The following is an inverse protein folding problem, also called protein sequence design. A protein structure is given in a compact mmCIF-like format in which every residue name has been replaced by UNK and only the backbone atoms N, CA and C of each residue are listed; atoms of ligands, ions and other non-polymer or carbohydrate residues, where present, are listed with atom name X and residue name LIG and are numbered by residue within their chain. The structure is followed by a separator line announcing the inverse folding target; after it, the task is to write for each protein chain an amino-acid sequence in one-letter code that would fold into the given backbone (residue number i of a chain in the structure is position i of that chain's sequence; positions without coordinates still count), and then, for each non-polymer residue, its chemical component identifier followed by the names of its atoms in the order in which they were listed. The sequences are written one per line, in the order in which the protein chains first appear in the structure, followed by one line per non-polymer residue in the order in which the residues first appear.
data_IF_131659908062
#
_entry.id   IF_131659908062
#
_cell.length_a   1.000
_cell.length_b   1.000
_cell.length_c   1.000
_cell.angle_alpha   90.00
_cell.angle_beta   90.00
_cell.angle_gamma   90.00
#
_symmetry.space_group_name_H-M   'P 1'
#
loop_
_entity.id
_entity.type
_entity.pdbx_description
1 polymer ?
#
# COMPACT_ATOMS: atom_id res chain seq x y z
N UNK A 1 -5.38 26.73 -0.96
CA UNK A 1 -4.41 26.72 -2.21
C UNK A 1 -4.04 25.43 -2.27
N UNK A 2 -3.84 25.51 -3.54
CA UNK A 2 -3.48 24.01 -4.28
C UNK A 2 -2.10 23.33 -3.75
N UNK A 3 -2.37 21.91 -2.89
CA UNK A 3 -1.09 21.83 -2.63
C UNK A 3 0.21 21.28 -3.50
N UNK A 4 1.13 22.29 -3.01
CA UNK A 4 2.39 22.01 -3.78
C UNK A 4 3.39 20.91 -3.79
N UNK A 5 3.95 20.76 -4.37
CA UNK A 5 5.04 19.90 -4.57
C UNK A 5 6.35 20.19 -4.67
N UNK A 6 7.60 19.38 -3.89
CA UNK A 6 8.74 19.90 -3.72
C UNK A 6 9.60 20.61 -5.03
N UNK A 7 9.18 19.92 -6.64
CA UNK A 7 9.76 20.63 -7.86
C UNK A 7 9.17 22.06 -8.34
N UNK A 8 7.13 22.48 -7.68
CA UNK A 8 6.92 23.48 -7.73
C UNK A 8 7.35 24.58 -7.01
N UNK A 9 8.03 24.22 -6.02
CA UNK A 9 8.91 25.25 -5.16
C UNK A 9 9.73 25.53 -5.75
N UNK A 10 10.34 25.18 -6.77
CA UNK A 10 12.24 25.28 -7.53
C UNK A 10 12.91 24.57 -6.56
N UNK A 11 12.38 23.51 -5.96
CA UNK A 11 13.76 22.22 -5.63
C UNK A 11 13.82 21.37 -6.28
N UNK A 12 14.84 20.73 -6.54
CA UNK A 12 15.26 19.69 -7.31
C UNK A 12 16.00 18.45 -6.63
N UNK A 13 15.40 17.30 -6.91
CA UNK A 13 16.19 16.27 -6.02
C UNK A 13 16.48 15.28 -7.39
N UNK A 14 17.92 15.29 -6.85
CA UNK A 14 18.53 14.28 -7.83
C UNK A 14 19.15 15.19 -9.21
N UNK A 15 19.46 14.15 -10.24
CA UNK A 15 19.98 14.74 -11.93
C UNK A 15 19.16 14.31 -12.85
N UNK A 16 17.94 12.87 -13.01
CA UNK A 16 17.11 12.60 -13.54
C UNK A 16 15.62 13.63 -13.89
N UNK A 17 15.51 13.31 -14.81
CA UNK A 17 13.96 13.90 -15.06
C UNK A 17 13.29 12.90 -14.65
N UNK A 18 11.90 13.75 -14.17
CA UNK A 18 10.64 12.59 -13.62
C UNK A 18 10.10 12.44 -14.80
N UNK A 19 9.34 11.25 -14.63
CA UNK A 19 7.59 10.57 -15.28
C UNK A 19 6.56 12.31 -15.20
N UNK A 20 6.00 12.16 -16.25
CA UNK A 20 4.92 13.15 -16.56
C UNK A 20 4.08 13.28 -15.16
N UNK A 21 4.14 12.47 -14.25
CA UNK A 21 2.78 12.83 -13.43
C UNK A 21 3.94 12.82 -11.79
N UNK A 22 5.34 12.22 -12.04
CA UNK A 22 5.80 12.61 -11.09
C UNK A 22 5.87 11.32 -9.87
N UNK A 23 5.34 10.46 -10.26
CA UNK A 23 4.50 9.26 -9.63
C UNK A 23 5.01 7.92 -9.56
N UNK A 24 4.77 7.25 -9.10
CA UNK A 24 4.88 5.63 -9.33
C UNK A 24 3.80 5.09 -10.38
N UNK A 25 2.81 5.45 -10.45
CA UNK A 25 1.98 5.48 -11.48
C UNK A 25 2.35 5.90 -13.10
N UNK A 26 3.61 6.37 -13.25
CA UNK A 26 4.05 6.56 -14.02
C UNK A 26 4.84 5.22 -14.60
N UNK A 27 5.07 4.29 -14.19
CA UNK A 27 5.16 3.15 -14.30
C UNK A 27 3.90 2.58 -15.08
N UNK A 28 3.73 1.97 -16.52
CA UNK A 28 2.61 1.65 -16.98
C UNK A 28 2.45 0.31 -16.28
N UNK A 29 0.93 0.44 -15.83
CA UNK A 29 0.01 -0.69 -15.31
C UNK A 29 -0.02 -0.53 -13.66
N UNK A 30 1.10 0.52 -13.05
CA UNK A 30 0.84 0.44 -11.70
C UNK A 30 -0.76 0.94 -11.24
N UNK A 31 -1.62 1.05 -9.93
CA UNK A 31 -1.92 1.56 -9.52
C UNK A 31 -2.21 2.13 -8.33
N UNK A 32 -2.58 3.05 -7.74
CA UNK A 32 -2.41 3.33 -6.33
C UNK A 32 -3.50 3.71 -5.57
N UNK A 33 -4.03 3.33 -4.98
CA UNK A 33 -5.85 3.75 -4.12
C UNK A 33 -5.33 3.59 -2.76
N UNK A 34 -6.31 4.77 -1.72
CA UNK A 34 -6.09 5.04 -0.63
C UNK A 34 -7.45 5.11 0.18
N UNK A 35 -7.25 4.29 1.01
CA UNK A 35 -8.60 4.64 1.96
C UNK A 35 -8.03 5.39 3.57
N UNK A 36 -8.70 6.61 3.92
CA UNK A 36 -7.98 7.23 4.51
C UNK A 36 -9.50 7.65 5.88
N UNK A 37 -8.74 7.56 7.14
CA UNK A 37 -9.73 7.30 8.38
C UNK A 37 -9.05 8.37 9.03
N UNK A 38 -10.20 9.46 9.13
CA UNK A 38 -10.14 10.65 10.00
C UNK A 38 -11.22 11.33 10.20
N UNK A 39 -11.22 11.12 12.04
CA UNK A 39 -12.48 11.00 12.50
C UNK A 39 -12.12 11.23 14.72
N UNK A 40 -12.91 11.64 15.22
CA UNK A 40 -12.57 12.44 16.72
C UNK A 40 -13.12 11.57 17.60
N UNK A 41 -14.68 10.53 17.13
CA UNK A 41 -15.35 10.32 18.37
C UNK A 41 -15.78 8.76 17.64
N UNK A 42 -16.05 7.81 18.09
CA UNK A 42 -15.84 7.83 19.76
C UNK A 42 -14.28 7.71 20.23
N UNK A 43 -13.17 7.69 19.13
CA UNK A 43 -11.99 7.15 19.15
C UNK A 43 -11.02 7.92 18.08
N UNK A 44 -9.90 7.82 18.42
CA UNK A 44 -9.33 9.23 17.63
C UNK A 44 -8.48 8.23 16.45
N UNK A 45 -9.15 8.32 15.37
CA UNK A 45 -8.71 7.72 14.29
C UNK A 45 -8.10 8.86 12.74
N UNK A 46 -6.44 8.67 13.02
CA UNK A 46 -6.31 8.97 11.93
C UNK A 46 -5.06 8.44 11.55
N UNK A 47 -5.56 7.36 10.30
CA UNK A 47 -4.85 6.37 9.83
C UNK A 47 -5.29 5.81 9.12
N UNK A 48 -5.05 4.69 8.09
CA UNK A 48 -5.94 4.48 6.78
C UNK A 48 -4.56 3.04 6.45
N UNK A 49 -4.75 3.02 4.90
CA UNK A 49 -4.79 1.42 3.85
C UNK A 49 -4.36 2.32 2.77
N UNK A 50 -3.13 1.93 2.21
CA UNK A 50 -2.64 2.17 1.00
C UNK A 50 -2.26 1.20 0.50
N UNK A 51 -3.15 0.56 -0.75
CA UNK A 51 -2.42 -0.13 -1.70
C UNK A 51 -2.12 0.26 -2.78
N UNK A 52 -0.90 -0.63 -3.43
CA UNK A 52 0.32 0.07 -4.71
C UNK A 52 -0.25 -2.14 -5.71
N UNK A 53 -1.12 -1.86 -6.90
CA UNK A 53 -1.42 -2.72 -7.69
C UNK A 53 -0.41 -2.84 -8.51
N UNK A 54 0.52 -3.69 -8.84
CA UNK A 54 1.76 -3.26 -9.51
C UNK A 54 0.76 -4.15 -11.43
N UNK A 55 -0.19 -4.55 -11.05
CA UNK A 55 -1.07 -5.29 -12.14
C UNK A 55 -1.95 -5.43 -11.97
N UNK A 56 -3.33 -4.81 -12.08
CA UNK A 56 -4.96 -4.64 -11.78
C UNK A 56 -5.41 -5.83 -11.71
N UNK A 57 -5.80 -7.03 -12.48
CA UNK A 57 -6.45 -8.44 -12.28
C UNK A 57 -5.15 -9.51 -12.73
N UNK A 58 -4.13 -9.08 -13.04
CA UNK A 58 -3.14 -9.77 -13.54
C UNK A 58 -1.89 -10.26 -12.74
N UNK A 59 -1.71 -9.66 -11.50
CA UNK A 59 -0.89 -10.12 -10.67
C UNK A 59 -0.63 -11.18 -9.91
N UNK A 60 -1.67 -12.23 -10.22
CA UNK A 60 -2.06 -13.71 -9.80
C UNK A 60 -1.31 -14.17 -11.14
N UNK A 61 -1.64 -14.02 -12.27
CA UNK A 61 -1.30 -14.80 -13.43
C UNK A 61 0.74 -14.75 -14.17
N UNK A 62 0.65 -13.52 -13.49
CA UNK A 62 1.93 -12.70 -14.39
C UNK A 62 2.44 -11.88 -13.23
N UNK A 63 3.20 -13.03 -12.21
CA UNK A 63 4.04 -12.13 -11.39
C UNK A 63 5.43 -11.19 -11.72
N UNK A 64 5.40 -10.29 -10.78
CA UNK A 64 5.93 -9.44 -11.00
C UNK A 64 7.82 -9.92 -10.28
N UNK A 65 9.06 -9.76 -10.78
CA UNK A 65 10.31 -9.87 -10.02
C UNK A 65 10.50 -8.70 -9.21
N UNK A 66 11.00 -9.00 -7.72
CA UNK A 66 10.67 -7.83 -6.68
C UNK A 66 12.00 -8.49 -5.71
N UNK A 67 12.10 -7.78 -4.89
CA UNK A 67 13.62 -7.69 -4.03
C UNK A 67 12.47 -6.63 -2.72
N UNK A 68 13.43 -7.28 -1.60
CA UNK A 68 13.48 -6.30 -0.55
C UNK A 68 14.78 -6.08 -0.02
N UNK A 69 14.86 -4.88 0.62
CA UNK A 69 16.17 -4.65 1.68
C UNK A 69 15.60 -4.15 3.01
N UNK A 70 16.68 -4.67 4.02
CA UNK A 70 15.98 -4.44 5.60
C UNK A 70 17.25 -3.26 5.83
N UNK A 71 17.36 -2.05 6.03
CA UNK A 71 18.29 -0.86 6.58
C UNK A 71 18.11 -1.07 7.77
N UNK A 72 17.03 -1.45 8.43
CA UNK A 72 16.79 -1.26 9.91
C UNK A 72 15.26 -2.69 10.16
N UNK A 73 15.93 -3.24 10.91
CA UNK A 73 14.28 -4.36 11.13
C UNK A 73 13.44 -3.91 12.08
N UNK A 74 13.60 -2.56 12.72
CA UNK A 74 12.46 -1.96 13.51
C UNK A 74 11.03 -1.61 12.86
N UNK A 75 10.38 -2.81 12.15
CA UNK A 75 9.48 -3.00 11.58
C UNK A 75 8.36 -4.39 11.31
N UNK A 76 7.49 -4.07 10.65
CA UNK A 76 7.19 -5.21 10.08
C UNK A 76 6.71 -5.17 8.65
N UNK A 77 7.14 -6.19 7.81
CA UNK A 77 6.41 -6.24 6.50
C UNK A 77 6.53 -8.12 6.10
N UNK A 78 4.93 -8.27 5.99
CA UNK A 78 4.94 -9.66 5.42
C UNK A 78 5.16 -10.55 4.31
N UNK A 79 5.03 -11.19 3.98
CA UNK A 79 5.24 -11.87 2.42
C UNK A 79 7.13 -12.07 2.35
N UNK A 80 7.82 -11.02 3.07
CA UNK A 80 9.05 -11.08 2.83
C UNK A 80 9.66 -12.79 2.37
N UNK A 81 9.53 -13.61 3.10
CA UNK A 81 10.41 -14.95 2.96
C UNK A 81 10.35 -15.58 1.59
N UNK A 82 8.66 -15.69 1.44
CA UNK A 82 8.74 -16.22 -0.28
C UNK A 82 9.20 -15.47 -0.97
N UNK A 83 9.45 -13.60 -1.12
CA UNK A 83 10.06 -12.85 -1.92
C UNK A 83 11.26 -12.92 -2.01
N UNK A 84 11.71 -13.49 -1.13
CA UNK A 84 13.09 -13.61 -0.70
C UNK A 84 13.80 -14.84 -1.44
N UNK A 85 13.36 -15.91 -1.71
CA UNK A 85 13.11 -17.30 -1.83
C UNK A 85 13.11 -17.16 -3.50
N UNK A 86 11.90 -16.70 -3.61
CA UNK A 86 11.67 -17.20 -5.24
C UNK A 86 11.81 -15.64 -6.11
N UNK A 87 12.12 -14.11 -5.77
CA UNK A 87 12.36 -12.98 -6.12
C UNK A 87 10.41 -12.76 -6.93
N UNK A 88 9.87 -13.26 -6.10
CA UNK A 88 8.54 -13.06 -6.92
C UNK A 88 7.35 -12.18 -5.71
N UNK A 89 7.05 -11.38 -6.89
CA UNK A 89 4.86 -10.78 -6.06
C UNK A 89 4.23 -10.85 -6.68
N UNK A 90 3.42 -11.43 -6.56
CA UNK A 90 2.04 -12.14 -6.83
C UNK A 90 0.84 -11.84 -6.33
N UNK A 91 0.98 -10.88 -5.29
CA UNK A 91 -0.45 -10.08 -5.57
C UNK A 91 -0.49 -8.28 -4.97
N UNK A 92 -1.27 -7.53 -4.53
CA UNK A 92 -0.70 -6.08 -4.43
C UNK A 92 -0.02 -6.25 -3.46
N UNK A 93 0.20 -4.58 -3.10
CA UNK A 93 1.13 -4.53 -1.83
C UNK A 93 0.30 -3.44 -0.92
N UNK A 94 0.24 -3.39 0.35
CA UNK A 94 -0.68 -2.90 1.27
C UNK A 94 0.56 -2.23 2.06
N UNK A 95 -0.07 -0.82 2.74
CA UNK A 95 0.80 0.32 4.02
C UNK A 95 -0.13 0.68 4.75
N UNK A 96 0.09 0.04 6.05
CA UNK A 96 -0.98 0.67 7.44
C UNK A 96 -0.56 1.06 8.07
N UNK A 97 -0.58 1.13 9.48
CA UNK A 97 -0.19 1.12 10.97
C UNK A 97 0.37 -0.34 11.24
N UNK A 98 1.31 0.05 12.46
CA UNK A 98 1.73 -1.48 12.94
C UNK A 98 0.61 -1.86 13.67
N UNK A 99 -0.29 -2.33 13.89
CA UNK A 99 -1.12 -3.12 14.76
C UNK A 99 -1.61 -3.72 14.10
N UNK A 100 -2.36 -3.38 12.82
CA UNK A 100 -3.29 -3.79 11.69
C UNK A 100 -2.82 -4.04 10.59
N UNK A 101 -1.38 -4.86 10.48
CA UNK A 101 -0.74 -5.34 9.53
C UNK A 101 -1.33 -6.79 9.09
N UNK A 102 -1.92 -7.10 10.10
CA UNK A 102 -2.52 -8.68 10.19
C UNK A 102 -3.80 -8.82 9.45
N UNK A 103 -4.74 -7.66 9.60
CA UNK A 103 -5.90 -7.30 9.00
C UNK A 103 -5.93 -7.31 7.88
N UNK A 104 -5.15 -6.06 7.75
CA UNK A 104 -4.44 -5.75 6.31
C UNK A 104 -4.16 -6.82 5.06
N UNK A 105 -3.04 -7.97 5.80
CA UNK A 105 -3.02 -8.95 5.24
C UNK A 105 -3.83 -9.60 5.19
N UNK A 106 -4.90 -10.21 6.03
CA UNK A 106 -6.16 -11.11 5.88
C UNK A 106 -6.78 -10.48 4.82
N UNK A 107 -7.22 -9.80 4.67
CA UNK A 107 -7.58 -8.83 3.82
C UNK A 107 -7.59 -9.06 2.39
N UNK A 108 -6.15 -8.84 1.90
CA UNK A 108 -5.54 -9.03 0.60
C UNK A 108 -5.78 -10.73 0.31
N UNK A 109 -5.63 -11.18 1.15
CA UNK A 109 -5.90 -13.15 1.09
C UNK A 109 -7.14 -13.18 0.49
N UNK A 110 -8.68 -12.61 1.43
CA UNK A 110 -9.72 -12.63 1.14
C UNK A 110 -10.07 -12.05 -0.48
N UNK A 111 -9.59 -11.00 -0.57
CA UNK A 111 -9.56 -10.45 -1.89
C UNK A 111 -9.32 -10.90 -3.01
N UNK A 112 -8.07 -11.51 -2.53
CA UNK A 112 -7.29 -12.59 -3.62
C UNK A 112 -8.11 -13.75 -4.24
N UNK A 113 -8.73 -14.80 -3.33
CA UNK A 113 -9.36 -15.88 -3.45
C UNK A 113 -10.77 -15.75 -3.95
N UNK A 114 -11.59 -14.44 -3.77
CA UNK A 114 -12.87 -14.08 -4.44
C UNK A 114 -12.42 -13.44 -5.81
N UNK A 115 -11.35 -13.49 -6.25
CA UNK A 115 -10.98 -12.82 -7.96
C UNK A 115 -10.39 -14.17 -8.26
N UNK A 116 -9.42 -15.19 -7.54
CA UNK A 116 -9.07 -15.69 -8.44
C UNK A 116 -9.74 -17.45 -7.96
N UNK A 117 -10.91 -17.60 -7.60
CA UNK A 117 -11.48 -18.86 -7.60
C UNK A 117 -11.23 -19.71 -5.80
N UNK A 118 -10.27 -19.03 -5.43
CA UNK A 118 -9.92 -19.78 -4.25
C UNK A 118 -8.66 -21.10 -4.47
N UNK A 119 -7.87 -20.78 -5.72
CA UNK A 119 -6.78 -21.78 -5.87
C UNK A 119 -5.46 -21.11 -5.10
N UNK A 120 -5.01 -22.06 -4.79
CA UNK A 120 -3.70 -21.93 -3.81
C UNK A 120 -3.45 -21.13 -2.40
N UNK A 121 -2.03 -21.09 -2.02
CA UNK A 121 -1.57 -20.37 -1.16
C UNK A 121 -1.03 -18.75 -1.63
N UNK A 122 -1.58 -17.68 -0.52
CA UNK A 122 -1.12 -16.49 -0.67
C UNK A 122 -0.46 -15.84 0.08
N UNK A 123 0.52 -15.00 -0.20
CA UNK A 123 1.54 -14.40 0.61
C UNK A 123 1.97 -13.52 0.72
N UNK A 124 0.58 -12.06 0.83
CA UNK A 124 0.80 -11.00 0.40
C UNK A 124 2.21 -10.18 1.10
N UNK A 125 2.33 -8.66 0.46
CA UNK A 125 3.20 -8.17 1.06
C UNK A 125 2.25 -6.44 1.63
N UNK A 126 2.54 -7.08 2.98
CA UNK A 126 2.39 -5.72 3.59
C UNK A 126 2.71 -5.06 4.64
N UNK A 127 3.17 -4.13 4.93
CA UNK A 127 3.94 -3.20 5.24
C UNK A 127 3.59 -1.98 6.35
N UNK A 128 4.50 -1.64 7.16
CA UNK A 128 3.73 -0.77 8.25
C UNK A 128 4.65 0.64 8.19
N UNK A 129 4.16 1.65 8.81
CA UNK A 129 4.69 2.66 10.22
C UNK A 129 3.74 2.79 11.25
N UNK A 130 4.67 3.48 12.11
CA UNK A 130 3.61 3.51 13.64
C UNK A 130 3.29 5.05 13.76
N UNK A 131 1.69 4.93 13.75
CA UNK A 131 0.89 6.32 13.91
C UNK A 131 0.48 6.62 14.94
N UNK A 132 0.90 6.16 16.02
CA UNK A 132 0.22 6.00 17.25
C UNK A 132 0.68 7.41 18.57
N UNK A 133 1.06 8.20 17.26
CA UNK A 133 1.34 9.77 18.44
C UNK A 133 -0.09 10.32 17.90
N UNK A 134 -0.72 10.22 17.03
CA UNK A 134 -2.03 11.25 16.65
C UNK A 134 -3.17 9.98 16.35
N UNK A 135 -3.03 9.03 16.03
CA UNK A 135 -3.79 7.73 15.72
C UNK A 135 -3.92 7.18 17.49
N UNK A 136 -5.39 6.59 17.59
CA UNK A 136 -5.66 5.88 18.51
C UNK A 136 -5.46 4.49 18.07
N UNK A 137 -4.22 3.82 18.19
CA UNK A 137 -2.97 2.86 17.47
C UNK A 137 -4.03 1.40 18.03
N UNK A 138 -4.48 1.68 19.53
CA UNK A 138 -4.84 0.27 19.98
C UNK A 138 -6.40 0.46 20.24
N UNK A 139 -7.06 1.20 19.32
CA UNK A 139 -8.73 1.04 19.22
C UNK A 139 -8.86 0.30 18.04
N UNK A 140 -7.57 -0.32 17.10
CA UNK A 140 -7.90 -0.73 15.69
C UNK A 140 -8.93 -0.47 14.68
N UNK A 141 -8.66 0.47 14.18
CA UNK A 141 -9.49 1.73 13.77
C UNK A 141 -9.85 0.74 12.25
N UNK A 142 -8.66 0.71 11.37
CA UNK A 142 -8.81 -0.36 10.10
C UNK A 142 -9.49 -1.77 10.42
N UNK A 143 -10.96 -1.30 9.28
CA UNK A 143 -11.03 -2.74 8.65
C UNK A 143 -10.81 -3.56 7.68
N UNK A 144 -11.74 -4.93 7.25
CA UNK A 144 -11.38 -5.77 6.02
C UNK A 144 -11.98 -4.91 4.95
N UNK A 145 -12.86 -3.83 4.90
CA UNK A 145 -13.48 -3.32 3.97
C UNK A 145 -13.31 -1.80 3.75
N UNK A 146 -11.96 -1.18 4.84
CA UNK A 146 -11.07 -0.12 4.15
C UNK A 146 -10.28 -0.76 3.13
N UNK A 147 -9.83 -2.00 3.45
CA UNK A 147 -8.69 -2.70 2.62
C UNK A 147 -9.32 -2.51 1.00
N UNK A 148 -10.43 -3.50 1.05
CA UNK A 148 -11.46 -3.30 -0.22
C UNK A 148 -11.70 -1.95 -0.43
N UNK A 149 -12.13 -0.97 0.11
CA UNK A 149 -12.45 0.67 -0.53
C UNK A 149 -11.11 0.90 -0.44
N UNK A 150 -9.52 0.64 -0.46
CA UNK A 150 -8.30 1.24 -1.00
C UNK A 150 -8.22 0.20 -1.98
N UNK A 151 -8.35 -0.92 -2.30
CA UNK A 151 -8.13 -1.87 -3.99
C UNK A 151 -9.64 -0.72 -4.64
N UNK A 152 -10.58 -0.83 -4.34
CA UNK A 152 -11.43 -0.04 -5.48
C UNK A 152 -10.81 1.33 -5.91
N UNK A 153 -10.85 1.86 -5.11
CA UNK A 153 -9.93 3.13 -5.46
C UNK A 153 -8.91 3.52 -6.51
N UNK A 154 -8.01 2.19 -6.38
CA UNK A 154 -6.88 2.24 -6.47
C UNK A 154 -6.44 2.10 -8.28
N UNK A 155 -6.09 3.88 -8.89
CA UNK A 155 -6.23 3.96 -10.24
C UNK A 155 -5.15 4.66 -10.43
N UNK A 156 -4.59 4.57 -12.20
CA UNK A 156 -3.40 5.32 -12.64
C UNK A 156 -3.81 6.47 -12.84
N UNK A 157 -3.02 7.44 -12.78
CA UNK A 157 -2.62 9.06 -12.90
C UNK A 157 -2.17 9.38 -11.78
N UNK A 158 -2.48 11.31 -11.39
CA UNK A 158 -1.46 11.65 -10.07
C UNK A 158 -2.57 10.93 -9.03
N UNK A 159 -0.88 10.69 -7.81
CA UNK A 159 -1.44 10.17 -6.27
C UNK A 159 -1.45 11.28 -6.09
N UNK A 160 -2.56 10.89 -4.45
CA UNK A 160 -2.48 11.75 -3.71
C UNK A 160 -1.63 11.79 -2.67
N UNK A 161 -1.16 12.94 -2.19
CA UNK A 161 0.24 12.96 -0.93
C UNK A 161 -0.14 13.62 -0.01
N UNK A 162 0.39 12.83 1.31
CA UNK A 162 0.02 13.75 2.54
C UNK A 162 -1.36 13.71 2.70
N UNK A 163 -1.63 14.18 4.23
CA UNK A 163 -3.14 14.89 4.76
C UNK A 163 -2.87 16.18 4.80
#
# INVERSE_FOLDING_TARGET
MVRQRIRELGIEVGVMPTGPLNAITDVAGILVGHKTLIYDDPRVARTGVTVIVPREDRIREDFCYAGYHSFNGNGEMTGLLWLEESGMLGSPIAITNTHQVGVVRDALVEWAITRHNGKGFFLPVVAETYDGWLNDIGAFHVTKEDVFDALEDAKPGPVAEGN
#
